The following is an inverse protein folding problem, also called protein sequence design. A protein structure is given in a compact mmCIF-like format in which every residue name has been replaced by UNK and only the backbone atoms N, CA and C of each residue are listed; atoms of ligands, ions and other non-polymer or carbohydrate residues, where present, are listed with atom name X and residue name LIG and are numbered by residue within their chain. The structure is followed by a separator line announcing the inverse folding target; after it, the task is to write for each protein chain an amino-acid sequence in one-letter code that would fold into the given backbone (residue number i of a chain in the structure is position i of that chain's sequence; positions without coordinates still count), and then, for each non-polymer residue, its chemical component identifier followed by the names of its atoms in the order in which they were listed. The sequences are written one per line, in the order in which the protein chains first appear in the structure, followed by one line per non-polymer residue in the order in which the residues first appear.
data_IF_518257274503
#
_entry.id   IF_518257274503
#
_cell.length_a   1.000
_cell.length_b   1.000
_cell.length_c   1.000
_cell.angle_alpha   90.00
_cell.angle_beta   90.00
_cell.angle_gamma   90.00
#
_symmetry.space_group_name_H-M   'P 1'
#
loop_
_entity.id
_entity.type
_entity.pdbx_description
1 polymer ?
#
# COMPACT_ATOMS: atom_id res chain seq x y z
N UNK A 1 15.10 -42.31 -71.65
CA UNK A 1 15.81 -40.45 -71.12
C UNK A 1 14.29 -39.96 -72.33
N UNK A 2 13.77 -39.73 -71.47
CA UNK A 2 12.89 -38.49 -72.45
C UNK A 2 13.04 -36.56 -71.70
N UNK A 3 13.43 -35.86 -72.58
CA UNK A 3 13.81 -34.70 -71.80
C UNK A 3 11.95 -34.37 -72.08
N UNK A 4 11.57 -34.01 -70.85
CA UNK A 4 10.10 -33.18 -70.68
C UNK A 4 10.84 -31.54 -70.58
N UNK A 5 9.94 -30.76 -71.79
CA UNK A 5 10.13 -29.57 -71.73
C UNK A 5 9.58 -28.51 -70.80
N UNK A 6 9.43 -28.30 -69.73
CA UNK A 6 8.72 -27.40 -68.79
C UNK A 6 8.60 -25.80 -69.15
N UNK A 7 7.61 -25.85 -69.63
CA UNK A 7 6.93 -24.39 -70.42
C UNK A 7 6.02 -23.61 -69.32
N UNK A 8 6.39 -23.51 -67.74
CA UNK A 8 6.18 -22.97 -67.12
C UNK A 8 6.50 -23.20 -65.69
N UNK A 9 7.40 -21.86 -65.50
CA UNK A 9 8.47 -22.18 -64.02
C UNK A 9 7.98 -22.44 -62.94
N UNK A 10 6.58 -21.74 -62.31
CA UNK A 10 5.80 -22.18 -61.07
C UNK A 10 5.76 -23.91 -60.86
N UNK A 11 5.62 -24.67 -62.27
CA UNK A 11 5.06 -26.21 -62.16
C UNK A 11 6.50 -26.54 -62.22
N UNK A 12 7.17 -26.15 -62.88
CA UNK A 12 8.96 -26.82 -62.22
C UNK A 12 9.35 -26.58 -61.26
N UNK A 13 9.23 -25.64 -60.30
CA UNK A 13 9.24 -26.04 -59.23
C UNK A 13 9.09 -26.83 -58.06
N UNK A 14 7.58 -26.90 -58.23
CA UNK A 14 6.52 -27.56 -57.20
C UNK A 14 7.03 -29.04 -57.74
N UNK A 15 7.37 -29.58 -58.96
CA UNK A 15 7.74 -31.02 -59.21
C UNK A 15 8.86 -31.08 -58.58
N UNK A 16 10.16 -30.11 -58.87
CA UNK A 16 11.74 -30.03 -57.93
C UNK A 16 11.20 -30.47 -56.59
N UNK A 17 10.19 -29.64 -55.51
CA UNK A 17 10.29 -29.52 -54.30
C UNK A 17 9.69 -31.37 -54.10
N UNK A 18 8.64 -31.82 -54.83
CA UNK A 18 7.58 -32.74 -54.61
C UNK A 18 9.02 -34.25 -55.01
N UNK A 19 9.78 -33.91 -55.81
CA UNK A 19 10.75 -35.00 -56.18
C UNK A 19 11.81 -35.28 -55.39
N UNK A 20 12.06 -34.00 -54.59
CA UNK A 20 13.20 -34.35 -53.56
C UNK A 20 12.15 -34.44 -52.12
N UNK A 21 11.31 -34.55 -51.90
CA UNK A 21 10.64 -34.69 -50.91
C UNK A 21 10.19 -36.30 -50.79
N UNK A 22 9.94 -36.88 -52.02
CA UNK A 22 9.71 -38.36 -51.92
C UNK A 22 11.32 -39.37 -51.62
N UNK A 23 12.56 -38.34 -52.23
CA UNK A 23 13.59 -38.99 -52.02
C UNK A 23 14.68 -38.98 -50.63
N UNK A 24 13.84 -37.85 -49.88
CA UNK A 24 13.94 -37.79 -48.74
C UNK A 24 13.42 -38.50 -47.38
N UNK A 25 12.09 -39.25 -48.29
CA UNK A 25 10.85 -40.31 -47.37
C UNK A 25 11.93 -41.23 -47.57
N UNK A 26 12.21 -41.58 -48.72
CA UNK A 26 12.67 -42.96 -49.39
C UNK A 26 13.89 -43.07 -48.25
N UNK A 27 15.28 -41.95 -48.38
CA UNK A 27 16.41 -42.29 -47.64
C UNK A 27 16.24 -41.97 -46.10
N UNK A 28 15.37 -41.44 -45.42
CA UNK A 28 14.58 -41.61 -43.74
C UNK A 28 14.04 -43.25 -43.85
N UNK A 29 13.44 -43.99 -44.62
CA UNK A 29 12.83 -45.20 -44.22
C UNK A 29 14.06 -46.07 -44.57
N UNK A 30 15.30 -45.89 -45.42
CA UNK A 30 16.20 -46.88 -45.46
C UNK A 30 17.23 -46.50 -44.42
N UNK A 31 17.11 -45.37 -43.43
CA UNK A 31 17.66 -45.21 -42.05
C UNK A 31 16.80 -46.23 -41.01
N UNK A 32 15.59 -46.01 -41.02
CA UNK A 32 14.64 -46.83 -40.35
C UNK A 32 15.08 -48.09 -40.42
N UNK A 33 15.28 -49.28 -41.41
CA UNK A 33 15.67 -50.16 -41.72
C UNK A 33 16.92 -50.85 -41.01
N UNK A 34 17.50 -49.56 -41.20
CA UNK A 34 19.17 -50.22 -40.70
C UNK A 34 19.41 -50.11 -38.99
N UNK A 35 18.41 -49.84 -38.64
CA UNK A 35 18.80 -50.01 -37.01
C UNK A 35 18.32 -51.69 -36.45
N UNK A 36 19.26 -52.27 -36.86
CA UNK A 36 19.44 -53.81 -36.20
C UNK A 36 19.75 -53.10 -35.00
N UNK A 37 18.64 -54.20 -34.13
CA UNK A 37 18.96 -53.75 -32.40
C UNK A 37 20.33 -53.70 -31.57
N UNK A 38 20.72 -52.61 -31.00
CA UNK A 38 21.74 -52.35 -30.64
C UNK A 38 20.88 -52.74 -28.99
N UNK A 39 21.36 -53.86 -28.30
CA UNK A 39 21.30 -53.95 -27.22
C UNK A 39 21.97 -52.74 -26.92
N UNK A 40 21.01 -51.73 -25.73
CA UNK A 40 21.09 -50.92 -24.45
C UNK A 40 21.81 -51.50 -23.80
N UNK A 41 23.04 -51.36 -24.08
CA UNK A 41 24.46 -51.44 -22.73
C UNK A 41 23.49 -50.70 -22.03
N UNK A 42 23.33 -50.47 -20.77
CA UNK A 42 23.01 -49.81 -19.62
C UNK A 42 23.95 -48.85 -19.34
N UNK A 43 23.82 -47.72 -19.31
CA UNK A 43 24.96 -46.49 -19.17
C UNK A 43 25.68 -46.27 -17.92
N UNK A 44 25.19 -47.69 -17.10
CA UNK A 44 26.25 -47.41 -15.71
C UNK A 44 25.94 -48.94 -15.22
N UNK A 45 26.83 -50.19 -15.82
CA UNK A 45 26.16 -51.77 -15.96
C UNK A 45 26.60 -51.76 -14.07
N UNK A 46 25.70 -52.21 -13.33
CA UNK A 46 26.06 -52.73 -11.79
C UNK A 46 25.06 -51.61 -11.24
N UNK A 47 24.40 -50.75 -11.34
CA UNK A 47 23.59 -49.76 -10.45
C UNK A 47 22.29 -49.67 -10.61
N UNK A 48 21.50 -50.62 -9.37
CA UNK A 48 20.09 -50.36 -10.01
C UNK A 48 19.16 -48.70 -9.71
N UNK A 49 18.54 -48.54 -10.53
CA UNK A 49 17.84 -47.34 -10.24
C UNK A 49 16.70 -47.28 -9.13
N UNK A 50 17.14 -46.59 -8.21
CA UNK A 50 16.54 -45.97 -6.84
C UNK A 50 15.70 -44.88 -7.25
N UNK A 51 14.11 -45.07 -7.41
CA UNK A 51 13.15 -44.20 -7.63
C UNK A 51 13.47 -43.64 -6.04
N UNK A 52 13.77 -43.53 -4.98
CA UNK A 52 14.16 -43.49 -3.67
C UNK A 52 15.00 -42.18 -4.04
N UNK A 53 16.55 -42.18 -4.51
CA UNK A 53 17.20 -41.29 -4.70
C UNK A 53 16.88 -40.49 -5.43
N UNK A 54 16.35 -40.82 -6.36
CA UNK A 54 15.37 -39.58 -7.97
C UNK A 54 14.70 -38.78 -6.74
N UNK A 55 13.08 -39.47 -6.01
CA UNK A 55 12.97 -38.48 -5.39
C UNK A 55 13.53 -37.34 -4.80
N UNK A 56 14.67 -37.88 -3.56
CA UNK A 56 15.54 -37.26 -2.73
C UNK A 56 16.11 -35.77 -3.93
N UNK A 57 16.10 -36.47 -4.68
CA UNK A 57 17.27 -35.10 -6.09
C UNK A 57 16.14 -34.36 -6.11
N UNK A 58 14.72 -34.65 -6.70
CA UNK A 58 14.06 -33.92 -7.18
C UNK A 58 13.58 -32.75 -5.81
N UNK A 59 12.81 -33.63 -4.85
CA UNK A 59 12.83 -32.30 -3.57
C UNK A 59 14.07 -31.43 -3.33
N UNK A 60 15.26 -31.96 -3.66
CA UNK A 60 16.49 -31.35 -3.06
C UNK A 60 16.88 -30.00 -4.23
N UNK A 61 16.43 -30.32 -5.47
CA UNK A 61 16.42 -29.58 -6.93
C UNK A 61 15.03 -28.61 -6.34
N UNK A 62 14.14 -28.82 -6.06
CA UNK A 62 12.76 -28.04 -5.49
C UNK A 62 12.99 -27.09 -4.84
N UNK A 63 13.37 -27.58 -3.82
CA UNK A 63 14.13 -26.85 -2.64
C UNK A 63 15.46 -25.52 -3.07
N UNK A 64 16.58 -25.92 -3.57
CA UNK A 64 17.10 -24.55 -4.10
C UNK A 64 16.49 -24.08 -5.05
N UNK A 65 16.07 -24.85 -5.71
CA UNK A 65 15.15 -23.69 -7.27
C UNK A 65 14.12 -22.59 -6.28
N UNK A 66 13.56 -23.24 -4.98
CA UNK A 66 12.59 -22.44 -4.89
C UNK A 66 13.24 -21.04 -3.84
N UNK A 67 14.44 -21.66 -2.77
CA UNK A 67 15.21 -20.72 -2.31
C UNK A 67 16.16 -19.65 -2.81
N UNK A 68 16.57 -19.89 -4.54
CA UNK A 68 16.95 -18.83 -5.28
C UNK A 68 15.85 -17.98 -5.77
N UNK A 69 14.72 -19.09 -6.09
CA UNK A 69 14.03 -17.93 -6.39
C UNK A 69 13.30 -16.69 -5.13
N UNK A 70 13.48 -17.36 -4.28
CA UNK A 70 12.83 -16.23 -3.21
C UNK A 70 14.12 -15.64 -3.09
N UNK A 71 15.61 -15.45 -2.73
CA UNK A 71 16.28 -14.99 -2.72
C UNK A 71 16.98 -14.09 -3.79
N UNK A 72 16.55 -14.14 -4.93
CA UNK A 72 16.76 -12.97 -6.09
C UNK A 72 15.34 -12.18 -5.89
N UNK A 73 14.09 -12.89 -5.72
CA UNK A 73 12.97 -11.91 -5.68
C UNK A 73 12.93 -10.93 -4.23
N UNK A 74 13.43 -11.22 -3.32
CA UNK A 74 14.47 -10.28 -2.19
C UNK A 74 15.10 -9.45 -2.41
N UNK A 75 16.30 -9.91 -3.37
CA UNK A 75 17.23 -9.09 -3.91
C UNK A 75 16.66 -8.08 -4.42
N UNK A 76 16.27 -8.44 -5.70
CA UNK A 76 15.35 -7.17 -6.46
C UNK A 76 14.46 -6.18 -6.12
N UNK A 77 14.11 -6.66 -4.83
CA UNK A 77 12.86 -5.70 -3.66
C UNK A 77 13.76 -5.09 -2.69
N UNK A 78 14.87 -5.61 -2.18
CA UNK A 78 15.81 -5.03 -1.02
C UNK A 78 16.65 -3.84 -2.37
N UNK A 79 16.67 -3.94 -3.42
CA UNK A 79 17.71 -3.59 -4.34
C UNK A 79 16.86 -1.61 -4.88
N UNK A 80 15.72 -1.63 -4.31
CA UNK A 80 14.58 -0.70 -4.90
C UNK A 80 14.49 0.67 -4.23
N UNK A 81 15.14 1.93 -4.10
CA UNK A 81 14.95 2.96 -3.03
C UNK A 81 13.19 3.67 -3.12
N UNK A 82 13.24 3.34 -2.32
CA UNK A 82 11.70 4.07 -1.84
C UNK A 82 12.14 5.78 -1.22
N UNK A 83 11.20 6.20 -1.80
CA UNK A 83 11.31 8.04 -1.35
C UNK A 83 11.85 8.36 -0.70
N UNK A 84 12.96 9.59 0.03
CA UNK A 84 13.21 9.64 1.48
C UNK A 84 11.92 10.06 1.84
N UNK A 85 12.43 10.23 3.71
CA UNK A 85 11.02 10.46 4.74
C UNK A 85 10.97 11.76 4.46
N UNK A 86 9.27 12.02 4.55
CA UNK A 86 8.77 13.37 4.66
C UNK A 86 7.91 13.75 5.24
N UNK A 87 8.11 15.52 5.90
CA UNK A 87 7.07 15.67 6.16
C UNK A 87 5.78 16.62 5.63
N UNK A 88 4.44 16.70 5.85
CA UNK A 88 3.52 17.16 6.09
C UNK A 88 2.32 17.71 6.45
N UNK A 89 2.51 18.69 6.80
CA UNK A 89 0.96 19.17 7.75
C UNK A 89 -0.11 19.66 7.35
N UNK A 90 -1.34 18.78 7.71
CA UNK A 90 -2.09 19.35 6.77
C UNK A 90 -3.34 20.39 7.16
N UNK A 91 -3.49 20.72 6.01
CA UNK A 91 -4.57 21.99 6.77
C UNK A 91 -6.02 22.05 5.79
N UNK A 92 -6.72 22.47 6.84
CA UNK A 92 -7.94 22.56 6.46
C UNK A 92 -8.07 24.05 5.97
N UNK A 93 -8.77 24.02 4.91
CA UNK A 93 -8.45 24.96 3.56
C UNK A 93 -10.10 25.96 4.25
N UNK A 94 -10.75 25.20 4.67
CA UNK A 94 -12.13 25.91 4.64
C UNK A 94 -12.25 26.38 6.27
N UNK A 95 -11.27 26.11 7.23
CA UNK A 95 -11.53 27.01 8.75
C UNK A 95 -11.23 28.75 8.45
N UNK A 96 -11.53 29.50 9.48
CA UNK A 96 -11.80 30.33 9.93
C UNK A 96 -11.04 30.40 11.34
N UNK A 97 -9.75 31.40 11.57
CA UNK A 97 -9.19 32.01 10.32
C UNK A 97 -8.19 31.23 9.15
N UNK A 98 -8.39 31.54 7.28
CA UNK A 98 -7.19 31.21 6.87
C UNK A 98 -6.06 31.13 7.65
N UNK A 99 -5.74 29.78 7.31
CA UNK A 99 -3.94 29.40 7.35
C UNK A 99 -3.42 29.98 5.37
N UNK A 100 -2.43 30.57 6.06
CA UNK A 100 -1.61 30.88 4.78
C UNK A 100 -0.63 30.23 4.36
N UNK A 101 -1.01 28.75 3.69
CA UNK A 101 -0.29 27.45 3.78
C UNK A 101 0.83 28.29 2.20
N UNK A 102 0.47 28.74 1.54
CA UNK A 102 1.44 29.28 0.44
C UNK A 102 2.33 30.27 0.59
N UNK A 103 2.50 30.60 2.03
CA UNK A 103 3.22 31.37 2.01
C UNK A 103 4.66 30.88 2.46
N UNK A 104 6.06 31.19 2.65
CA UNK A 104 6.96 31.46 2.77
C UNK A 104 7.36 30.73 4.37
N UNK A 105 7.53 29.46 4.60
CA UNK A 105 7.96 29.38 5.88
C UNK A 105 9.27 28.52 6.36
N UNK A 106 10.03 29.31 5.16
CA UNK A 106 11.29 28.81 5.02
C UNK A 106 11.69 27.46 4.69
N UNK A 107 13.17 27.11 5.81
CA UNK A 107 13.35 25.22 5.65
C UNK A 107 12.45 24.45 6.52
N UNK A 108 11.42 24.90 7.01
CA UNK A 108 10.67 24.11 7.95
C UNK A 108 9.94 23.12 7.45
N UNK A 109 9.43 23.07 6.40
CA UNK A 109 8.77 21.71 5.58
C UNK A 109 8.41 22.35 4.19
N UNK A 110 8.66 21.43 3.49
CA UNK A 110 8.40 21.35 1.81
C UNK A 110 6.77 20.80 0.95
N UNK A 111 6.30 20.17 2.47
CA UNK A 111 4.82 19.56 1.72
C UNK A 111 3.62 19.88 2.87
N UNK A 112 2.73 20.47 2.06
CA UNK A 112 1.44 20.13 2.45
C UNK A 112 0.29 19.12 2.02
N UNK A 113 -0.53 18.69 2.96
CA UNK A 113 -1.76 18.44 2.88
C UNK A 113 -2.82 19.24 3.11
N UNK A 114 -3.74 19.19 1.86
CA UNK A 114 -4.83 20.13 1.73
C UNK A 114 -6.19 19.43 2.28
N UNK A 115 -6.70 19.70 2.97
CA UNK A 115 -7.94 18.93 3.62
C UNK A 115 -9.56 19.73 3.39
N UNK A 116 -10.51 18.96 3.02
CA UNK A 116 -10.84 17.88 2.80
C UNK A 116 -11.48 17.86 1.39
N UNK A 117 -11.59 16.79 0.19
CA UNK A 117 -12.09 16.65 -0.44
C UNK A 117 -13.28 15.71 -0.18
N UNK A 118 -14.76 16.03 -0.31
CA UNK A 118 -16.02 15.46 0.27
C UNK A 118 -16.71 15.35 -0.87
N UNK A 119 -18.02 15.02 -0.99
CA UNK A 119 -19.31 15.31 -1.98
C UNK A 119 -20.07 16.40 -1.35
N UNK A 120 -20.16 17.37 -2.32
CA UNK A 120 -21.47 18.05 -1.97
C UNK A 120 -22.63 17.41 -2.25
N UNK A 121 -23.26 17.94 -3.28
CA UNK A 121 -24.65 17.07 -4.21
C UNK A 121 -24.25 16.15 -4.90
N UNK A 122 -24.89 15.04 -4.51
CA UNK A 122 -24.27 13.45 -5.19
C UNK A 122 -22.82 13.32 -5.80
N UNK A 123 -22.47 12.64 -6.86
CA UNK A 123 -20.74 12.73 -6.94
C UNK A 123 -19.82 13.82 -7.84
N UNK A 124 -20.75 14.75 -6.88
CA UNK A 124 -19.49 15.77 -7.26
C UNK A 124 -18.33 16.85 -5.96
N UNK A 125 -17.18 16.87 -6.43
CA UNK A 125 -16.25 17.33 -5.35
C UNK A 125 -16.63 18.46 -4.87
N UNK A 126 -16.03 18.83 -3.37
CA UNK A 126 -16.20 20.30 -3.47
C UNK A 126 -14.99 20.00 -1.79
N UNK A 127 -14.89 21.00 -1.61
CA UNK A 127 -14.07 21.39 -0.04
C UNK A 127 -14.71 21.88 1.01
N UNK A 128 -14.36 20.50 1.50
CA UNK A 128 -15.46 20.11 2.72
C UNK A 128 -17.37 20.16 2.90
N UNK A 129 -17.74 19.66 1.96
CA UNK A 129 -19.12 19.62 1.77
C UNK A 129 -19.66 21.03 1.10
N UNK A 130 -18.89 22.22 1.48
CA UNK A 130 -19.59 23.79 1.50
C UNK A 130 -19.06 24.11 0.10
N UNK A 131 -17.98 23.95 -0.37
CA UNK A 131 -17.36 24.96 -1.25
C UNK A 131 -17.22 23.91 -2.79
N UNK A 132 -18.29 24.10 -3.58
CA UNK A 132 -17.52 23.37 -5.02
C UNK A 132 -16.43 24.19 -5.22
N UNK A 133 -15.74 23.03 -6.34
CA UNK A 133 -14.17 23.36 -6.63
C UNK A 133 -13.79 25.02 -6.96
N UNK A 134 -15.26 26.02 -8.13
CA UNK A 134 -15.31 27.38 -8.34
C UNK A 134 -15.48 28.21 -7.60
N UNK A 135 -16.04 27.74 -6.42
CA UNK A 135 -16.74 28.89 -5.17
C UNK A 135 -15.43 28.58 -4.31
N UNK A 136 -14.65 27.49 -3.88
CA UNK A 136 -13.22 27.85 -3.13
C UNK A 136 -12.00 28.63 -4.20
N UNK A 137 -12.19 28.42 -5.80
CA UNK A 137 -11.60 29.64 -6.49
C UNK A 137 -11.60 30.85 -6.45
N UNK A 138 -12.98 31.15 -5.73
CA UNK A 138 -13.05 32.61 -6.07
C UNK A 138 -13.02 33.20 -4.33
N UNK A 139 -13.34 32.23 -3.29
CA UNK A 139 -14.17 32.73 -2.26
C UNK A 139 -12.77 32.60 -1.17
N UNK A 140 -11.75 31.41 -1.59
CA UNK A 140 -11.34 31.10 -1.02
C UNK A 140 -9.59 31.24 -1.57
N UNK A 141 -9.84 31.87 -2.81
CA UNK A 141 -8.23 32.39 -3.57
C UNK A 141 -7.64 30.96 -4.12
N UNK A 142 -8.05 29.83 -3.58
CA UNK A 142 -7.25 28.83 -3.78
C UNK A 142 -6.54 27.58 -4.68
N UNK A 143 -7.12 28.14 -6.36
CA UNK A 143 -6.21 27.94 -7.27
C UNK A 143 -4.98 28.57 -7.39
N UNK A 144 -5.19 30.00 -7.06
CA UNK A 144 -4.07 30.74 -6.95
C UNK A 144 -2.91 30.25 -5.49
N UNK A 145 -3.20 30.10 -4.59
CA UNK A 145 -2.48 29.79 -3.59
C UNK A 145 -1.70 28.62 -3.52
N UNK A 146 -1.97 27.58 -4.26
CA UNK A 146 -2.21 25.90 -4.48
C UNK A 146 -1.15 26.34 -5.80
N UNK A 147 -1.30 27.31 -7.20
CA UNK A 147 -0.30 27.23 -7.93
C UNK A 147 0.83 28.28 -7.26
N UNK A 148 0.62 28.78 -6.03
CA UNK A 148 2.02 29.67 -5.26
C UNK A 148 2.52 29.04 -4.91
N UNK A 149 1.70 28.35 -3.97
CA UNK A 149 2.83 26.77 -3.80
C UNK A 149 3.73 26.36 -4.50
N UNK A 150 3.37 25.46 -5.32
CA UNK A 150 4.12 25.08 -6.24
C UNK A 150 5.02 25.73 -6.67
N UNK A 151 4.95 27.74 -6.87
CA UNK A 151 6.28 28.47 -7.44
C UNK A 151 7.43 28.47 -6.46
N UNK A 152 7.10 27.82 -5.11
CA UNK A 152 8.53 28.21 -4.25
C UNK A 152 8.69 26.47 -4.33
N UNK A 153 8.92 25.83 -4.93
CA UNK A 153 9.35 24.18 -4.84
C UNK A 153 8.55 23.54 -4.04
N UNK A 154 7.78 23.60 -3.71
CA UNK A 154 6.97 22.90 -2.17
C UNK A 154 5.75 21.82 -2.98
N UNK A 155 5.65 20.99 -2.69
CA UNK A 155 4.75 19.77 -2.73
C UNK A 155 3.11 20.36 -2.11
N UNK A 156 1.99 20.15 -2.73
CA UNK A 156 0.84 20.13 -2.48
C UNK A 156 0.04 18.65 -2.80
N UNK A 157 -0.46 17.55 -1.61
CA UNK A 157 -1.55 16.72 -1.76
C UNK A 157 -2.84 17.12 -0.95
N UNK A 158 -3.38 16.72 -1.84
CA UNK A 158 -4.90 16.87 -2.03
C UNK A 158 -5.51 15.51 -1.19
N UNK A 159 -6.13 15.84 0.21
CA UNK A 159 -6.92 14.85 1.26
C UNK A 159 -8.17 14.51 1.05
N UNK A 160 -8.45 13.43 0.65
CA UNK A 160 -10.13 12.51 0.09
C UNK A 160 -11.04 12.13 1.23
N UNK A 161 -11.74 12.61 1.72
CA UNK A 161 -12.47 11.90 2.47
C UNK A 161 -12.30 13.38 3.71
N UNK A 162 -12.01 12.74 5.43
CA UNK A 162 -11.41 13.28 6.61
C UNK A 162 -12.87 13.16 7.71
N UNK A 163 -13.34 13.57 8.80
CA UNK A 163 -13.92 13.05 9.32
C UNK A 163 -15.08 13.82 8.98
N UNK A 164 -15.61 15.14 8.51
CA UNK A 164 -16.64 15.41 8.45
C UNK A 164 -17.32 15.72 6.97
N UNK A 165 -18.56 15.75 6.90
CA UNK A 165 -19.06 15.81 5.33
C UNK A 165 -19.73 13.91 4.71
N UNK A 166 -19.30 14.16 3.59
CA UNK A 166 -19.69 12.94 2.76
C UNK A 166 -18.68 12.41 1.99
N UNK A 167 -18.17 10.74 2.21
CA UNK A 167 -17.11 10.51 1.00
C UNK A 167 -17.50 10.38 -0.27
N UNK A 168 -17.17 10.70 -1.12
CA UNK A 168 -17.09 10.14 -2.61
C UNK A 168 -17.73 9.21 -3.15
N UNK A 169 -16.88 8.05 -2.78
CA UNK A 169 -17.23 6.55 -2.53
C UNK A 169 -18.64 6.66 -2.07
N UNK A 170 -18.97 6.94 -1.28
CA UNK A 170 -20.39 6.39 -0.85
C UNK A 170 -21.07 7.06 -1.94
N UNK A 171 -21.40 8.34 -2.58
CA UNK A 171 -21.95 8.96 -3.47
C UNK A 171 -22.00 8.96 -4.83
N UNK A 172 -20.72 8.20 -5.45
CA UNK A 172 -20.70 8.06 -6.69
C UNK A 172 -20.82 6.64 -6.94
N UNK A 173 -22.52 6.29 -8.04
CA UNK A 173 -22.93 5.07 -7.92
C UNK A 173 -21.81 3.86 -8.76
N UNK A 174 -20.53 4.41 -9.84
CA UNK A 174 -19.52 3.28 -10.05
C UNK A 174 -18.42 3.64 -9.89
N UNK A 175 -17.50 3.08 -9.96
CA UNK A 175 -15.96 3.09 -9.98
C UNK A 175 -15.68 3.91 -10.99
N UNK A 176 -16.03 4.13 -12.06
CA UNK A 176 -16.06 4.82 -13.12
C UNK A 176 -16.10 6.48 -12.94
N UNK A 177 -17.60 6.88 -12.23
CA UNK A 177 -18.16 8.08 -12.08
C UNK A 177 -17.15 8.53 -10.63
N UNK A 178 -16.68 7.66 -9.42
CA UNK A 178 -15.40 8.11 -9.04
C UNK A 178 -14.50 8.16 -9.07
N UNK A 179 -13.62 7.88 -10.10
CA UNK A 179 -12.24 8.01 -10.94
C UNK A 179 -12.69 9.25 -11.22
N UNK A 180 -13.55 9.46 -11.91
CA UNK A 180 -13.94 10.68 -13.31
C UNK A 180 -13.99 12.02 -11.91
N UNK A 181 -14.70 11.77 -10.96
CA UNK A 181 -14.67 12.65 -9.64
C UNK A 181 -13.23 13.01 -9.03
N UNK A 182 -12.32 12.04 -8.52
CA UNK A 182 -11.15 12.22 -8.20
C UNK A 182 -10.12 12.94 -9.26
N UNK A 183 -10.56 12.69 -10.83
CA UNK A 183 -9.35 13.22 -11.76
C UNK A 183 -9.92 14.68 -11.85
N UNK A 184 -11.26 14.91 -11.75
CA UNK A 184 -11.76 16.53 -11.71
C UNK A 184 -10.36 17.67 -10.95
N UNK A 185 -10.57 17.05 -9.49
CA UNK A 185 -9.73 17.42 -8.68
C UNK A 185 -7.67 17.28 -8.83
N UNK A 186 -7.69 16.59 -9.26
CA UNK A 186 -6.33 16.59 -9.53
C UNK A 186 -5.60 16.98 -10.97
N UNK A 187 -6.85 16.70 -11.56
CA UNK A 187 -6.74 17.65 -13.16
C UNK A 187 -6.84 19.54 -12.71
N UNK A 188 -7.44 19.94 -11.94
CA UNK A 188 -7.43 21.27 -11.60
C UNK A 188 -6.63 21.66 -11.05
N UNK A 189 -6.41 21.28 -9.92
CA UNK A 189 -5.08 21.36 -9.39
C UNK A 189 -3.57 21.03 -9.32
N UNK A 190 -3.42 20.26 -10.60
CA UNK A 190 -2.03 20.08 -11.08
C UNK A 190 -0.99 18.60 -10.33
N UNK A 191 -1.84 17.84 -8.99
CA UNK A 191 -0.83 17.30 -8.23
C UNK A 191 -0.68 16.37 -8.72
N UNK A 192 0.35 15.64 -8.10
CA UNK A 192 1.03 14.34 -8.84
C UNK A 192 0.70 13.43 -7.06
N UNK A 193 -0.10 14.03 -6.16
CA UNK A 193 -0.05 13.15 -4.65
C UNK A 193 -1.30 13.25 -3.84
N UNK A 194 -1.95 12.57 -3.74
CA UNK A 194 -3.06 12.19 -3.22
C UNK A 194 -3.22 12.01 -1.79
N UNK A 195 -3.91 11.94 -1.04
CA UNK A 195 -4.62 11.01 0.33
C UNK A 195 -5.49 10.86 0.78
N UNK A 196 -5.67 9.66 0.61
CA UNK A 196 -7.29 8.99 1.32
C UNK A 196 -7.54 8.87 2.57
N UNK A 197 -8.08 9.55 3.64
CA UNK A 197 -8.27 9.90 4.86
C UNK A 197 -9.70 9.24 4.64
N UNK A 198 -9.76 8.18 4.97
CA UNK A 198 -11.10 7.08 5.41
C UNK A 198 -11.19 6.92 7.13
N UNK A 199 -12.39 7.46 7.29
CA UNK A 199 -12.78 7.24 8.89
C UNK A 199 -14.56 7.10 9.03
N UNK A 200 -14.51 6.45 9.81
CA UNK A 200 -16.41 6.61 10.51
C UNK A 200 -16.91 5.51 10.05
N UNK A 201 -18.12 5.67 9.37
CA UNK A 201 -18.60 4.53 8.40
C UNK A 201 -18.34 4.42 7.21
N UNK A 202 -17.12 5.22 6.83
CA UNK A 202 -16.58 4.91 5.44
C UNK A 202 -15.53 4.47 5.58
N UNK A 203 -15.05 3.76 6.98
CA UNK A 203 -14.17 2.51 7.21
C UNK A 203 -14.99 1.34 7.30
N UNK A 204 -15.39 0.77 6.34
CA UNK A 204 -15.65 -0.51 6.11
C UNK A 204 -14.75 -1.02 4.88
N UNK A 205 -14.26 -2.12 5.20
CA UNK A 205 -12.79 -2.62 4.01
C UNK A 205 -13.48 -3.06 2.92
N UNK A 206 -14.86 -4.05 3.12
CA UNK A 206 -15.41 -4.80 2.19
C UNK A 206 -16.55 -4.51 1.87
N UNK A 207 -16.77 -3.01 1.98
CA UNK A 207 -18.24 -2.51 1.67
C UNK A 207 -18.26 -2.31 0.02
N UNK A 208 -19.65 -2.30 -0.66
CA UNK A 208 -19.63 -1.70 -1.93
C UNK A 208 -18.65 -0.33 -2.27
N UNK A 209 -18.93 0.54 -1.38
CA UNK A 209 -17.93 1.68 -1.37
C UNK A 209 -16.49 1.99 -1.32
N UNK A 210 -16.19 0.53 -0.53
CA UNK A 210 -14.70 0.42 -0.35
C UNK A 210 -13.98 -0.49 -1.40
N UNK A 211 -15.01 -1.11 -2.29
CA UNK A 211 -14.50 -1.94 -3.22
C UNK A 211 -14.20 -0.86 -4.41
N UNK A 212 -15.27 -0.26 -4.37
CA UNK A 212 -15.38 1.09 -5.62
C UNK A 212 -14.13 2.09 -5.37
N UNK A 213 -13.77 2.63 -4.42
CA UNK A 213 -12.99 3.67 -3.74
C UNK A 213 -11.17 2.80 -4.49
N UNK A 214 -11.18 1.58 -3.94
CA UNK A 214 -10.35 1.08 -4.29
C UNK A 214 -9.87 0.40 -6.30
N UNK A 215 -10.74 0.45 -6.79
CA UNK A 215 -10.92 0.64 -8.30
C UNK A 215 -10.79 1.56 -8.78
N UNK A 216 -11.19 2.75 -7.88
CA UNK A 216 -10.87 3.95 -8.94
C UNK A 216 -9.92 4.54 -8.94
N UNK A 217 -9.28 4.34 -7.75
CA UNK A 217 -7.90 4.74 -7.42
C UNK A 217 -6.76 3.99 -7.82
N UNK A 218 -6.91 2.81 -8.62
CA UNK A 218 -5.98 1.89 -8.84
C UNK A 218 -6.11 2.20 -10.39
N UNK A 219 -7.24 2.40 -10.58
CA UNK A 219 -7.78 2.77 -12.66
C UNK A 219 -6.66 4.30 -12.23
N UNK A 220 -7.15 4.95 -11.58
CA UNK A 220 -6.25 6.50 -11.68
C UNK A 220 -4.80 6.79 -11.77
N UNK A 221 -4.20 5.79 -10.50
CA UNK A 221 -2.65 5.04 -10.90
C UNK A 221 -2.47 4.84 -12.30
N UNK A 222 -2.88 3.66 -12.93
CA UNK A 222 -2.79 3.13 -14.14
C UNK A 222 -2.47 4.01 -15.29
N UNK A 223 -3.57 4.97 -15.10
CA UNK A 223 -4.00 6.30 -16.30
C UNK A 223 -2.67 7.23 -16.32
N UNK A 224 -2.38 7.23 -15.11
CA UNK A 224 -1.24 8.19 -14.60
C UNK A 224 0.38 7.84 -14.95
N UNK A 225 0.66 6.44 -14.48
CA UNK A 225 1.55 5.88 -15.37
C UNK A 225 1.70 5.90 -16.83
N UNK A 226 0.85 5.81 -17.47
CA UNK A 226 0.39 5.35 -18.96
C UNK A 226 0.70 7.09 -19.85
N UNK A 227 0.51 8.36 -19.12
CA UNK A 227 0.90 9.57 -18.92
C UNK A 227 2.35 9.69 -18.87
N UNK A 228 2.76 9.33 -18.27
CA UNK A 228 4.11 9.54 -17.21
C UNK A 228 4.49 10.40 -16.68
N UNK A 229 3.12 10.69 -15.50
CA UNK A 229 2.76 11.04 -14.96
C UNK A 229 2.61 10.49 -13.26
N UNK A 230 3.32 9.58 -12.62
CA UNK A 230 3.21 8.58 -11.68
C UNK A 230 2.08 9.49 -10.69
N UNK A 231 0.44 8.92 -10.27
CA UNK A 231 0.25 9.18 -8.98
C UNK A 231 0.50 8.58 -7.72
N UNK A 232 1.32 9.34 -6.38
CA UNK A 232 1.37 9.09 -5.37
C UNK A 232 0.05 8.83 -4.60
N UNK A 233 0.06 8.08 -3.91
CA UNK A 233 -1.03 7.62 -3.04
C UNK A 233 -1.31 7.35 -1.92
N UNK A 234 -1.33 8.25 -0.66
CA UNK A 234 -1.23 7.78 0.85
C UNK A 234 -2.90 7.19 1.08
N UNK A 235 -3.03 6.47 1.76
CA UNK A 235 -4.08 5.67 2.97
C UNK A 235 -3.74 6.42 4.19
N UNK A 236 -4.70 7.41 4.48
CA UNK A 236 -4.79 7.56 6.03
C UNK A 236 -6.23 7.01 6.78
N UNK A 237 -5.81 6.23 7.80
CA UNK A 237 -6.56 5.47 8.72
C UNK A 237 -6.50 5.61 9.75
N UNK A 238 -7.51 5.13 11.08
CA UNK A 238 -7.83 5.64 12.31
C UNK A 238 -6.96 4.24 12.84
N UNK A 239 -6.18 4.63 13.97
CA UNK A 239 -5.23 4.06 14.60
C UNK A 239 -5.38 3.40 16.22
N UNK A 240 -5.52 2.74 16.88
CA UNK A 240 -5.56 2.87 18.66
C UNK A 240 -3.94 2.18 18.98
N UNK A 241 -3.86 2.14 20.32
CA UNK A 241 -2.08 1.99 20.51
C UNK A 241 -1.84 0.24 19.91
N UNK A 242 -2.96 -0.37 19.59
CA UNK A 242 -2.67 -1.60 19.28
C UNK A 242 -2.53 -2.02 17.62
N UNK A 243 -2.54 -0.87 17.04
CA UNK A 243 -2.16 -0.37 15.45
C UNK A 243 -3.53 -0.30 14.77
N UNK A 244 -3.49 -0.74 13.43
CA UNK A 244 -4.92 -0.73 12.64
C UNK A 244 -5.82 -1.45 13.01
N UNK A 245 -7.30 -1.01 13.32
CA UNK A 245 -8.40 -1.60 13.77
C UNK A 245 -8.42 -2.90 12.62
N UNK A 246 -8.86 -4.16 12.61
CA UNK A 246 -9.44 -5.17 11.93
C UNK A 246 -10.05 -4.03 10.31
N UNK A 247 -11.17 -3.13 10.40
CA UNK A 247 -11.36 -2.69 9.39
C UNK A 247 -10.42 -1.84 8.71
N UNK A 248 -9.60 -1.15 9.33
CA UNK A 248 -8.38 -1.00 8.63
C UNK A 248 -8.00 -1.07 7.77
N UNK A 249 -7.43 -2.49 8.96
CA UNK A 249 -6.64 -3.52 7.58
C UNK A 249 -7.57 -4.50 6.32
N UNK A 250 -8.52 -4.21 6.57
CA UNK A 250 -9.51 -4.89 5.09
C UNK A 250 -9.51 -3.72 4.08
N UNK A 251 -9.44 -2.51 4.56
CA UNK A 251 -9.38 -1.11 3.92
C UNK A 251 -8.52 -1.38 2.84
N UNK A 252 -6.96 -1.51 3.71
CA UNK A 252 -5.83 -1.78 3.21
C UNK A 252 -5.79 -3.25 2.65
N UNK A 253 -6.21 -4.16 2.82
CA UNK A 253 -6.06 -5.69 1.69
C UNK A 253 -7.39 -5.20 0.20
N UNK A 254 -8.43 -4.54 0.30
CA UNK A 254 -9.25 -4.32 -0.67
C UNK A 254 -8.35 -3.25 -1.58
N UNK A 255 -7.50 -2.06 -0.89
CA UNK A 255 -6.98 -1.18 -2.39
C UNK A 255 -5.95 -2.13 -2.44
N UNK A 256 -4.62 -3.02 -1.85
CA UNK A 256 -4.23 -4.07 -2.18
C UNK A 256 -4.53 -5.04 -3.50
N UNK A 257 -5.69 -5.61 -3.26
CA UNK A 257 -6.44 -6.31 -4.14
C UNK A 257 -6.87 -6.10 -5.26
N UNK A 258 -7.33 -4.54 -5.22
CA UNK A 258 -7.62 -3.83 -6.52
C UNK A 258 -6.51 -3.52 -7.58
N UNK A 259 -5.15 -3.74 -7.03
CA UNK A 259 -4.19 -3.50 -7.54
C UNK A 259 -3.15 -1.72 -7.25
N UNK A 260 -3.79 -1.26 -6.04
CA UNK A 260 -3.42 0.03 -5.46
C UNK A 260 -2.10 -0.01 -4.95
N UNK A 261 -0.77 0.30 -5.67
CA UNK A 261 -0.10 0.78 -5.19
C UNK A 261 -0.20 1.94 -3.75
N UNK A 262 0.12 1.65 -2.69
CA UNK A 262 0.29 2.43 -1.40
C UNK A 262 1.17 3.26 -0.72
N UNK A 263 1.53 4.52 -1.58
CA UNK A 263 3.06 4.84 -1.25
C UNK A 263 3.11 4.94 0.02
N UNK A 264 2.10 5.15 0.99
CA UNK A 264 2.60 5.71 2.12
C UNK A 264 0.86 5.29 3.09
N UNK A 265 1.24 4.39 3.90
CA UNK A 265 0.01 3.80 5.36
C UNK A 265 0.32 4.61 6.60
N UNK A 266 -0.65 5.94 6.37
CA UNK A 266 -0.59 6.68 7.20
C UNK A 266 -1.49 6.14 8.46
N UNK A 267 -1.13 6.62 9.49
CA UNK A 267 -2.13 6.31 11.10
C UNK A 267 -2.57 7.40 11.98
N UNK A 268 -3.68 7.34 11.91
CA UNK A 268 -3.93 8.89 12.88
C UNK A 268 -3.88 8.41 14.06
N UNK A 269 -2.29 8.87 14.72
CA UNK A 269 -2.16 8.41 15.99
C UNK A 269 -2.39 9.30 17.08
N UNK A 270 -4.26 9.86 17.36
CA UNK A 270 -5.04 10.13 18.16
C UNK A 270 -6.04 9.78 18.83
N UNK A 271 -6.52 10.27 20.24
CA UNK A 271 -7.82 10.00 20.66
C UNK A 271 -7.71 8.19 20.91
N UNK A 272 -6.43 8.46 21.72
CA UNK A 272 -6.13 6.68 22.01
C UNK A 272 -7.32 6.24 22.79
N UNK A 273 -8.47 7.30 23.91
CA UNK A 273 -8.93 6.79 25.02
C UNK A 273 -8.01 6.50 26.42
N UNK A 274 -7.21 6.55 26.13
CA UNK A 274 -6.13 5.79 27.40
C UNK A 274 -5.76 6.74 28.66
N UNK A 275 -6.20 6.37 29.94
CA UNK A 275 -6.29 7.40 30.99
C UNK A 275 -4.30 7.41 31.19
N UNK A 276 -4.26 9.21 30.86
CA UNK A 276 -3.31 9.90 31.16
C UNK A 276 -1.94 9.35 32.16
N UNK A 277 -2.65 8.71 32.97
CA UNK A 277 -1.99 8.45 34.78
C UNK A 277 -0.53 7.65 34.28
N UNK A 278 -0.59 6.85 32.88
CA UNK A 278 0.55 5.60 32.94
C UNK A 278 1.44 5.23 31.46
N UNK A 279 1.07 6.52 30.55
CA UNK A 279 1.34 6.70 29.38
C UNK A 279 1.95 7.65 28.51
N UNK A 280 2.58 8.48 27.84
CA UNK A 280 2.53 9.94 27.23
C UNK A 280 2.38 9.74 25.96
N UNK A 281 1.74 10.37 25.18
CA UNK A 281 1.08 10.46 24.48
C UNK A 281 2.02 9.77 22.66
N UNK A 282 3.33 10.42 23.47
CA UNK A 282 4.51 9.55 22.27
C UNK A 282 5.05 8.42 22.76
N UNK A 283 4.70 7.18 23.57
CA UNK A 283 4.67 6.27 23.68
C UNK A 283 3.34 5.72 22.95
N UNK A 284 2.24 6.20 23.36
CA UNK A 284 1.15 5.40 22.61
C UNK A 284 1.09 5.66 21.25
N UNK A 285 1.98 6.55 20.39
CA UNK A 285 2.18 6.31 19.12
C UNK A 285 3.19 5.82 18.98
N UNK A 286 4.53 5.56 19.43
CA UNK A 286 4.80 4.34 19.29
C UNK A 286 5.08 3.24 19.53
N UNK A 287 3.59 2.80 20.46
CA UNK A 287 3.48 1.24 20.44
C UNK A 287 2.55 1.02 19.22
N UNK A 288 1.68 2.29 18.67
CA UNK A 288 0.57 2.38 17.75
C UNK A 288 1.28 1.63 16.29
N UNK A 289 2.14 1.95 16.08
CA UNK A 289 3.30 2.56 15.00
C UNK A 289 4.21 0.99 14.94
N UNK A 290 4.47 0.48 16.27
CA UNK A 290 4.93 -0.82 16.25
C UNK A 290 4.11 -1.95 15.96
N UNK A 291 3.36 -2.14 16.48
CA UNK A 291 1.97 -2.93 16.07
C UNK A 291 1.89 -2.67 14.64
N UNK A 292 1.19 -1.73 13.90
CA UNK A 292 1.02 -1.55 12.36
C UNK A 292 2.13 -1.75 11.41
N UNK A 293 3.28 -1.93 12.47
CA UNK A 293 4.58 -2.36 11.13
C UNK A 293 4.68 -3.52 11.10
N UNK A 294 4.31 -5.09 12.21
CA UNK A 294 4.04 -6.00 12.16
C UNK A 294 2.75 -6.46 11.41
N UNK A 295 1.86 -5.86 11.68
CA UNK A 295 0.47 -5.81 10.94
C UNK A 295 0.33 -5.68 9.56
N UNK A 296 1.27 -4.76 9.11
CA UNK A 296 1.40 -4.55 7.50
C UNK A 296 2.09 -5.27 7.17
N UNK A 297 3.67 -5.88 7.87
CA UNK A 297 4.08 -6.62 7.05
C UNK A 297 3.66 -8.48 6.97
N UNK A 298 2.43 -8.54 7.45
CA UNK A 298 1.72 -10.10 8.09
C UNK A 298 0.84 -9.55 6.52
N UNK A 299 0.23 -8.98 6.24
CA UNK A 299 -0.59 -8.27 5.26
C UNK A 299 -0.10 -8.71 3.72
N UNK A 300 1.09 -7.81 3.81
CA UNK A 300 1.80 -7.83 2.04
C UNK A 300 2.70 -8.79 2.77
N UNK A 301 2.69 -9.61 3.43
CA UNK A 301 3.66 -11.34 2.86
C UNK A 301 2.36 -11.96 2.66
N UNK A 302 1.50 -11.92 3.30
CA UNK A 302 0.04 -12.68 3.20
C UNK A 302 -0.67 -12.25 1.42
N UNK A 303 -0.31 -10.92 0.50
CA UNK A 303 -0.45 -10.87 -0.29
C UNK A 303 1.03 -10.81 -1.49
N UNK A 304 1.94 -12.06 -1.05
CA UNK A 304 2.94 -12.05 -1.29
C UNK A 304 4.23 -10.86 -1.97
N UNK A 305 4.10 -9.90 -1.27
CA UNK A 305 4.58 -8.42 -1.67
C UNK A 305 6.15 -8.86 -0.54
N UNK A 306 7.05 -9.31 -1.20
CA UNK A 306 8.34 -9.23 0.63
C UNK A 306 9.10 -7.78 -0.05
N UNK A 307 9.24 -7.38 2.00
CA UNK A 307 9.76 -6.01 1.87
C UNK A 307 10.48 -6.39 2.74
N UNK A 308 11.76 -5.49 3.38
CA UNK A 308 12.29 -5.72 4.69
C UNK A 308 11.70 -5.19 5.69
N UNK A 309 12.09 -4.86 6.87
CA UNK A 309 11.59 -4.47 7.72
C UNK A 309 11.89 -3.05 7.76
N UNK A 310 13.10 -2.42 7.37
CA UNK A 310 13.51 -0.95 6.58
C UNK A 310 12.37 -0.56 5.76
N UNK A 311 11.77 -1.18 4.74
CA UNK A 311 10.97 -0.51 3.82
C UNK A 311 9.52 -0.80 4.20
N UNK A 312 9.34 -1.86 5.37
CA UNK A 312 7.93 -1.48 5.60
C UNK A 312 7.83 -0.31 6.67
N UNK A 313 8.64 0.46 7.61
CA UNK A 313 8.89 1.35 8.28
C UNK A 313 9.00 3.04 7.12
N UNK A 314 9.70 2.71 5.59
CA UNK A 314 9.72 3.73 4.72
C UNK A 314 8.39 3.95 4.41
N UNK A 315 7.52 2.88 4.67
CA UNK A 315 5.38 2.80 3.81
C UNK A 315 5.04 3.03 4.47
N UNK A 316 5.20 3.24 6.14
CA UNK A 316 4.38 3.96 6.98
C UNK A 316 4.64 5.24 7.46
N UNK A 317 3.40 5.97 7.72
CA UNK A 317 3.03 7.31 8.18
C UNK A 317 2.47 7.50 9.78
N UNK A 318 2.73 8.56 10.60
CA UNK A 318 1.72 8.81 11.37
C UNK A 318 1.38 10.50 11.32
N UNK A 319 0.27 10.51 11.34
CA UNK A 319 -0.40 11.97 11.83
C UNK A 319 -0.85 12.66 13.21
N UNK A 320 0.22 13.18 13.95
CA UNK A 320 -0.47 13.36 15.10
C UNK A 320 -0.72 14.41 15.79
N UNK A 321 -2.07 14.67 16.28
CA UNK A 321 -2.18 16.01 16.80
C UNK A 321 -1.63 16.44 17.84
N UNK A 322 -1.16 18.13 17.29
CA UNK A 322 -0.37 19.30 18.31
C UNK A 322 -1.50 19.61 19.14
N UNK A 323 -0.73 19.45 20.63
CA UNK A 323 -1.89 19.85 21.67
C UNK A 323 -2.56 19.02 22.20
N UNK A 324 -3.95 19.91 22.55
CA UNK A 324 -4.87 19.10 23.06
C UNK A 324 -6.11 18.05 21.80
N UNK A 325 -6.05 17.09 22.26
CA UNK A 325 -6.88 16.29 21.32
C UNK A 325 -8.40 16.48 21.60
N UNK A 326 -9.46 15.51 21.07
CA UNK A 326 -10.76 15.60 20.93
C UNK A 326 -11.26 15.19 22.13
N UNK A 327 -9.91 13.99 22.73
CA UNK A 327 -10.27 13.27 23.74
C UNK A 327 -9.54 14.26 25.31
N UNK A 328 -10.17 14.01 26.31
CA UNK A 328 -10.68 14.28 27.32
C UNK A 328 -8.96 14.20 27.84
N UNK A 329 -8.23 14.67 28.34
CA UNK A 329 -7.08 15.09 29.30
C UNK A 329 -5.90 14.09 28.68
N UNK A 330 -6.31 14.12 26.91
CA UNK A 330 -5.00 13.96 25.75
C UNK A 330 -4.10 15.03 25.49
N UNK A 331 -3.06 15.19 25.87
CA UNK A 331 -2.22 16.61 25.01
C UNK A 331 -0.99 15.64 24.92
N UNK A 332 -0.92 16.09 23.28
CA UNK A 332 0.56 16.17 22.55
C UNK A 332 1.52 17.38 22.98
N UNK A 333 2.58 16.93 23.99
CA UNK A 333 3.70 18.41 24.43
C UNK A 333 4.41 18.39 23.18
N UNK A 334 5.12 19.64 23.06
CA UNK A 334 6.51 19.71 22.25
C UNK A 334 7.47 19.27 22.30
N UNK A 335 7.54 18.17 23.75
CA UNK A 335 8.59 16.75 24.03
C UNK A 335 8.36 15.61 23.35
N UNK A 336 6.81 15.71 23.60
CA UNK A 336 6.24 14.44 22.67
C UNK A 336 6.56 14.52 21.42
N UNK A 337 6.68 15.66 20.58
CA UNK A 337 6.61 16.11 19.35
C UNK A 337 8.26 15.72 19.11
N UNK A 338 9.23 16.50 19.75
CA UNK A 338 10.65 15.73 19.50
C UNK A 338 11.04 14.85 19.48
N UNK A 339 10.53 13.82 20.93
CA UNK A 339 10.35 12.34 21.06
C UNK A 339 9.98 11.19 19.71
N UNK A 340 8.91 12.10 19.47
CA UNK A 340 8.19 11.33 17.85
C UNK A 340 9.30 11.38 16.88
N UNK A 341 9.73 12.40 16.27
CA UNK A 341 10.99 13.25 15.58
C UNK A 341 11.84 12.30 15.34
N UNK A 342 12.55 12.22 16.50
CA UNK A 342 13.62 11.20 17.18
C UNK A 342 13.03 9.92 16.75
N UNK A 343 12.03 9.08 17.62
CA UNK A 343 11.83 7.56 17.14
C UNK A 343 11.41 7.75 15.32
N UNK A 344 10.69 8.32 14.72
CA UNK A 344 10.71 8.19 13.31
C UNK A 344 11.64 8.29 12.50
N UNK A 345 13.06 9.56 12.92
CA UNK A 345 14.36 9.36 12.40
C UNK A 345 14.94 7.87 12.20
N UNK A 346 14.93 6.94 13.84
CA UNK A 346 15.46 5.76 14.18
C UNK A 346 15.29 4.74 13.08
N UNK A 347 13.64 4.78 13.48
CA UNK A 347 12.74 3.74 12.28
C UNK A 347 13.00 3.64 10.73
N UNK A 348 13.08 5.42 10.29
CA UNK A 348 13.67 5.87 9.11
C UNK A 348 11.53 5.44 8.59
N UNK A 349 10.93 6.18 9.17
CA UNK A 349 9.23 6.59 9.03
C UNK A 349 9.45 7.56 7.87
N UNK A 350 8.46 6.79 7.34
CA UNK A 350 8.38 7.53 5.85
C UNK A 350 7.73 8.57 5.73
N UNK A 351 6.64 8.65 6.27
CA UNK A 351 5.89 10.16 6.29
C UNK A 351 5.73 10.40 7.83
N UNK A 352 5.81 11.61 8.18
CA UNK A 352 5.21 12.19 9.45
C UNK A 352 4.70 13.46 9.35
N UNK A 353 3.30 13.71 9.52
CA UNK A 353 2.37 14.26 9.48
C UNK A 353 1.73 15.41 11.07
N UNK A 354 0.98 16.22 10.63
CA UNK A 354 0.70 16.67 11.93
C UNK A 354 -0.76 16.98 11.43
N UNK A 355 -2.35 16.84 12.66
CA UNK A 355 -3.17 17.92 12.97
C UNK A 355 -3.42 18.67 13.37
N UNK A 356 -3.16 20.22 13.26
CA UNK A 356 -2.68 20.82 11.77
C UNK A 356 -2.33 21.77 11.78
N UNK A 357 -1.83 22.49 10.49
CA UNK A 357 -0.92 23.63 10.44
C UNK A 357 -2.16 24.57 11.14
N UNK A 358 -3.10 24.78 10.56
CA UNK A 358 -4.15 25.89 11.08
C UNK A 358 -4.04 25.87 12.69
N UNK A 359 -3.67 25.16 13.18
CA UNK A 359 -3.49 24.76 14.97
C UNK A 359 -2.58 25.63 15.49
N UNK A 360 -1.25 25.34 14.76
CA UNK A 360 0.29 25.50 14.99
C UNK A 360 0.39 27.13 15.82
N UNK A 361 -0.08 27.40 16.78
CA UNK A 361 0.21 28.34 17.97
C UNK A 361 -0.86 28.11 19.23
N UNK A 362 0.25 28.83 19.93
CA UNK A 362 -0.88 29.25 21.04
C UNK A 362 -2.04 29.47 20.82
N UNK A 363 -2.48 29.60 21.92
CA UNK A 363 -4.25 29.98 22.18
C UNK A 363 -4.36 31.23 22.58
N UNK A 364 -4.91 32.28 22.17
CA UNK A 364 -5.27 33.20 22.93
C UNK A 364 -6.27 32.94 24.40
N UNK A 365 -6.14 34.37 25.28
CA UNK A 365 -6.65 34.41 26.39
C UNK A 365 -7.99 33.99 26.83
N UNK A 366 -8.82 34.11 26.00
CA UNK A 366 -10.33 34.15 25.54
C UNK A 366 -10.56 32.69 24.85
N UNK A 367 -9.53 31.87 24.83
CA UNK A 367 -9.77 30.43 24.16
C UNK A 367 -10.39 29.17 25.07
N UNK A 368 -11.24 28.55 24.89
CA UNK A 368 -11.78 27.49 25.93
C UNK A 368 -10.49 26.60 26.07
N UNK A 369 -10.38 25.94 26.87
CA UNK A 369 -9.31 25.39 27.54
C UNK A 369 -10.09 23.50 27.62
N UNK A 370 -11.43 23.90 27.69
CA UNK A 370 -11.63 22.88 27.71
C UNK A 370 -12.35 21.50 26.36
N UNK A 371 -11.95 22.15 25.00
CA UNK A 371 -11.72 21.57 23.82
C UNK A 371 -11.18 21.75 23.02
N UNK A 372 -11.06 20.52 21.63
CA UNK A 372 -9.96 21.13 20.88
C UNK A 372 -10.41 22.06 20.04
N UNK A 373 -9.32 23.38 20.00
CA UNK A 373 -9.88 24.30 19.00
C UNK A 373 -9.17 23.65 17.65
N UNK A 374 -9.95 24.50 16.99
CA UNK A 374 -9.37 24.54 15.28
C UNK A 374 -8.22 25.37 14.47
N UNK A 375 -7.83 26.68 15.52
CA UNK A 375 -7.28 27.27 15.01
C UNK A 375 -6.22 27.43 16.36
N UNK A 376 -5.96 26.93 17.07
CA UNK A 376 -4.35 26.74 17.82
C UNK A 376 -4.52 25.31 18.84
N UNK A 377 -3.45 25.31 19.82
CA UNK A 377 -2.61 24.12 19.56
C UNK A 377 -3.49 23.23 21.35
N UNK A 378 -3.68 24.80 22.00
CA UNK A 378 -4.17 24.68 23.32
C UNK A 378 -2.83 24.33 24.48
N UNK A 379 -1.81 24.64 23.92
CA UNK A 379 -0.76 24.68 24.72
C UNK A 379 0.16 25.65 24.13
N UNK A 380 1.54 25.72 25.54
CA UNK A 380 2.10 27.31 25.43
C UNK A 380 3.07 26.56 24.59
N UNK A 381 3.47 27.53 23.24
CA UNK A 381 4.36 27.75 22.31
C UNK A 381 4.09 28.84 21.35
N UNK A 382 5.84 28.79 20.75
CA UNK A 382 5.54 29.51 19.24
C UNK A 382 5.10 29.67 18.41
N UNK A 383 4.29 30.69 17.08
CA UNK A 383 3.96 29.80 15.87
C UNK A 383 4.82 29.21 15.35
N UNK A 384 4.09 27.86 14.85
CA UNK A 384 5.05 26.88 13.94
C UNK A 384 6.11 25.96 14.56
N UNK A 385 5.95 25.90 15.66
CA UNK A 385 7.25 25.24 16.81
C UNK A 385 6.70 23.32 16.62
N UNK A 386 5.78 23.52 16.51
CA UNK A 386 5.48 21.86 16.44
C UNK A 386 6.10 21.55 15.07
N UNK A 387 5.28 22.47 14.03
CA UNK A 387 6.16 21.69 12.37
C UNK A 387 7.59 21.89 12.65
N UNK A 388 7.85 22.92 13.11
CA UNK A 388 10.00 23.11 12.90
C UNK A 388 9.91 21.20 13.70
N UNK A 389 9.80 21.33 15.09
CA UNK A 389 9.92 20.27 15.86
C UNK A 389 9.63 18.44 15.09
N UNK A 390 8.71 18.43 14.32
CA UNK A 390 8.42 17.51 13.83
C UNK A 390 8.82 17.22 12.33
N UNK A 391 9.11 18.61 11.38
CA UNK A 391 9.65 18.65 9.98
C UNK A 391 11.22 18.65 10.63
N UNK A 392 12.03 18.36 11.47
CA UNK A 392 13.50 18.13 11.42
C UNK A 392 13.59 16.90 11.02
N UNK A 393 14.85 17.08 9.55
CA UNK A 393 15.62 16.46 8.87
C UNK A 393 14.56 15.36 8.22
N UNK A 394 13.17 15.67 8.01
CA UNK A 394 12.39 15.26 7.30
C UNK A 394 12.49 15.91 5.49
N UNK A 395 13.20 15.77 4.89
CA UNK A 395 13.76 16.68 3.46
C UNK A 395 12.61 16.32 2.22
N UNK A 396 12.40 14.84 2.58
CA UNK A 396 12.18 14.34 0.71
C UNK A 396 10.48 14.65 0.92
N UNK A 397 9.81 14.41 -0.16
CA UNK A 397 8.54 14.44 -0.63
C UNK A 397 7.96 13.41 -1.37
N UNK A 398 6.72 13.64 -0.97
CA UNK A 398 6.11 12.82 -1.53
C UNK A 398 6.23 12.08 -2.85
N UNK A 399 6.41 10.35 -3.05
CA UNK A 399 7.30 9.62 -4.05
C UNK A 399 6.18 8.59 -4.35
N UNK A 400 6.30 8.00 -5.81
CA UNK A 400 5.55 6.95 -5.61
C UNK A 400 6.79 5.51 -5.57
N UNK A 401 5.87 4.69 -5.10
CA UNK A 401 6.75 3.17 -5.17
C UNK A 401 7.25 3.03 -6.79
N UNK A 402 8.11 2.91 -6.99
CA UNK A 402 8.62 1.53 -7.74
C UNK A 402 7.93 0.42 -8.12
N UNK A 403 7.14 -0.44 -9.27
CA UNK A 403 6.78 -1.53 -9.29
C UNK A 403 6.85 -2.30 -8.56
N UNK A 404 6.64 -3.13 -7.84
CA UNK A 404 7.13 -4.10 -6.89
C UNK A 404 6.57 -5.52 -7.20
N UNK A 405 7.46 -6.27 -8.34
CA UNK A 405 7.16 -7.45 -8.54
C UNK A 405 6.24 -8.48 -7.46
N UNK A 406 5.17 -8.87 -8.17
CA UNK A 406 4.57 -10.28 -7.15
C UNK A 406 5.48 -11.23 -7.39
N UNK A 407 6.19 -12.09 -6.33
CA UNK A 407 6.27 -13.02 -6.17
C UNK A 407 5.26 -14.29 -6.25
N UNK A 408 5.55 -15.04 -7.36
CA UNK A 408 4.89 -15.79 -7.22
C UNK A 408 4.80 -17.05 -6.40
N UNK A 409 3.87 -17.39 -5.64
CA UNK A 409 3.66 -18.46 -4.85
C UNK A 409 3.04 -19.43 -5.46
N UNK A 410 3.22 -20.54 -5.52
CA UNK A 410 2.13 -21.78 -5.83
C UNK A 410 1.57 -22.70 -4.76
N UNK A 411 0.66 -22.34 -3.91
CA UNK A 411 0.23 -23.65 -3.05
C UNK A 411 -0.74 -23.44 -4.09
N UNK A 412 -1.46 -25.48 -3.69
CA UNK A 412 -2.42 -25.57 -4.56
C UNK A 412 -3.61 -25.28 -3.39
N UNK A 413 -4.19 -24.10 -3.34
CA UNK A 413 -5.44 -23.85 -2.65
C UNK A 413 -6.53 -25.61 -2.62
N UNK A 414 -6.39 -26.10 -3.22
CA UNK A 414 -7.52 -27.08 -3.18
C UNK A 414 -6.65 -28.39 -1.92
N UNK A 415 -5.37 -28.31 -1.16
CA UNK A 415 -5.18 -29.32 -0.38
C UNK A 415 -5.38 -28.85 0.98
N UNK A 416 -6.12 -27.89 1.39
CA UNK A 416 -6.03 -27.15 2.70
C UNK A 416 -7.62 -26.79 2.80
N UNK A 417 -8.40 -27.67 3.98
CA UNK A 417 -9.46 -27.35 4.32
C UNK A 417 -9.56 -25.62 4.44
N UNK A 418 -11.01 -25.35 4.53
CA UNK A 418 -11.40 -23.76 5.00
C UNK A 418 -11.25 -23.93 6.17
N UNK A 419 -10.93 -22.67 7.22
CA UNK A 419 -11.16 -22.84 8.58
C UNK A 419 -12.56 -22.40 8.67
N UNK A 420 -12.91 -23.19 10.29
CA UNK A 420 -14.29 -23.41 10.69
C UNK A 420 -14.06 -23.40 12.06
N UNK A 421 -15.12 -22.36 12.71
CA UNK A 421 -14.98 -22.46 14.26
C UNK A 421 -15.22 -23.31 14.87
N UNK A 422 -16.22 -24.19 14.72
CA UNK A 422 -16.61 -25.24 15.14
C UNK A 422 -15.72 -26.50 15.22
N UNK A 423 -14.47 -26.66 14.71
CA UNK A 423 -13.33 -27.46 14.18
C UNK A 423 -12.50 -27.36 15.13
N UNK A 424 -12.14 -28.32 15.53
CA UNK A 424 -10.88 -28.71 16.07
C UNK A 424 -9.74 -28.50 15.65
N UNK A 425 -8.60 -28.37 15.69
CA UNK A 425 -7.36 -28.52 15.00
C UNK A 425 -6.18 -28.39 15.70
N UNK A 426 -5.53 -29.90 15.79
CA UNK A 426 -4.35 -30.21 16.23
C UNK A 426 -3.29 -29.34 15.67
N UNK A 427 -1.97 -29.31 16.59
CA UNK A 427 -0.86 -28.55 16.35
C UNK A 427 -0.14 -29.35 15.03
N UNK A 428 -0.02 -28.07 13.66
CA UNK A 428 0.07 -28.86 12.68
C UNK A 428 -0.57 -29.00 11.70
N UNK A 429 -1.90 -28.56 11.47
CA UNK A 429 -2.53 -28.60 10.91
C UNK A 429 -2.79 -27.60 10.05
N UNK A 430 -3.02 -27.48 9.29
CA UNK A 430 -2.93 -26.15 7.91
C UNK A 430 -4.19 -25.99 7.51
N UNK A 431 -4.88 -24.72 7.03
CA UNK A 431 -5.96 -24.35 6.99
C UNK A 431 -6.12 -23.28 6.00
N UNK A 432 -7.44 -23.04 5.13
CA UNK A 432 -7.26 -22.06 4.45
C UNK A 432 -8.47 -20.39 5.31
N UNK A 433 -7.84 -19.18 5.20
CA UNK A 433 -8.46 -18.76 6.05
C UNK A 433 -8.43 -17.16 5.35
N UNK A 434 -9.37 -16.47 4.67
CA UNK A 434 -9.60 -14.64 4.00
C UNK A 434 -8.54 -15.32 2.84
N UNK A 435 -8.13 -16.49 2.20
CA UNK A 435 -7.18 -16.87 0.97
C UNK A 435 -5.39 -16.98 1.18
N UNK A 436 -5.51 -17.09 2.65
CA UNK A 436 -3.83 -17.59 3.53
C UNK A 436 -4.17 -19.41 4.00
N UNK A 437 -3.05 -19.75 3.98
CA UNK A 437 -2.44 -20.61 4.22
C UNK A 437 -1.84 -20.45 5.67
N UNK A 438 -2.62 -21.16 7.01
CA UNK A 438 -2.06 -20.83 8.51
C UNK A 438 -1.73 -22.13 8.68
N UNK A 439 -0.71 -22.76 10.05
CA UNK A 439 -0.47 -23.92 10.37
C UNK A 439 -0.77 -23.43 11.95
N UNK A 440 -1.88 -24.52 12.53
CA UNK A 440 -1.95 -24.58 14.06
C UNK A 440 -0.33 -24.41 14.87
N UNK A 441 -0.21 -24.15 15.45
CA UNK A 441 1.28 -23.75 16.22
C UNK A 441 1.11 -24.86 17.68
N UNK A 442 -0.19 -24.48 18.51
CA UNK A 442 -1.01 -25.19 19.56
C UNK A 442 -2.44 -26.00 19.08
N UNK A 443 -3.17 -27.12 20.07
CA UNK A 443 -4.16 -27.31 19.72
C UNK A 443 -5.01 -26.44 19.92
N UNK A 444 -5.78 -26.02 19.20
CA UNK A 444 -7.08 -25.03 19.44
C UNK A 444 -8.83 -24.91 18.66
N UNK A 445 -9.15 -24.53 19.22
CA UNK A 445 -10.87 -24.78 18.76
C UNK A 445 -11.40 -23.29 18.85
N UNK A 446 -12.22 -22.42 17.41
CA UNK A 446 -12.63 -20.94 17.34
C UNK A 446 -11.50 -20.22 17.65
N UNK A 447 -10.34 -20.39 17.72
CA UNK A 447 -9.47 -19.21 17.41
C UNK A 447 -9.27 -18.90 16.26
N UNK A 448 -9.15 -17.70 15.76
CA UNK A 448 -9.29 -17.03 14.14
C UNK A 448 -7.98 -17.15 13.76
N UNK A 449 -8.14 -17.38 12.69
CA UNK A 449 -5.93 -17.65 12.11
C UNK A 449 -5.12 -15.82 11.98
N UNK A 450 -6.38 -14.99 12.18
CA UNK A 450 -6.28 -13.71 11.79
C UNK A 450 -5.50 -13.01 13.14
N UNK A 451 -5.76 -13.43 14.36
CA UNK A 451 -5.23 -13.35 15.34
C UNK A 451 -3.48 -13.78 15.91
N UNK A 452 -2.67 -13.55 14.46
CA UNK A 452 -1.31 -14.15 14.55
C UNK A 452 0.08 -13.12 15.47
N UNK A 453 0.02 -13.21 16.48
CA UNK A 453 0.76 -12.77 16.95
C UNK A 453 2.04 -14.24 17.81
N UNK A 454 2.81 -13.76 16.84
CA UNK A 454 4.06 -14.61 17.05
C UNK A 454 4.53 -14.70 18.42
N UNK A 455 4.75 -13.73 18.92
CA UNK A 455 5.53 -13.28 20.20
C UNK A 455 4.40 -13.27 20.90
N UNK A 456 2.97 -13.50 21.28
CA UNK A 456 1.73 -13.74 21.73
C UNK A 456 1.31 -14.67 22.28
N UNK A 457 1.49 -15.77 22.11
CA UNK A 457 1.06 -16.82 22.30
C UNK A 457 0.44 -17.72 21.00
N UNK A 458 -0.15 -16.56 19.93
CA UNK A 458 -1.19 -17.28 19.06
C UNK A 458 -1.54 -18.67 18.70
N UNK A 459 -2.30 -19.27 18.78
CA UNK A 459 -2.14 -20.80 17.83
C UNK A 459 -2.23 -20.92 16.55
N UNK A 460 -1.80 -19.38 16.13
CA UNK A 460 -1.67 -19.67 14.48
C UNK A 460 -0.46 -19.48 13.88
N UNK A 461 0.06 -19.39 12.57
CA UNK A 461 1.49 -19.38 12.35
C UNK A 461 0.74 -19.03 10.47
N UNK A 462 1.23 -17.85 10.31
CA UNK A 462 0.99 -17.14 8.84
C UNK A 462 2.02 -18.18 7.90
N UNK A 463 1.53 -19.20 7.23
CA UNK A 463 2.76 -19.80 6.19
C UNK A 463 3.06 -19.09 4.71
N UNK A 464 1.73 -18.81 4.31
CA UNK A 464 1.81 -17.63 2.98
C UNK A 464 0.17 -17.64 2.34
N UNK A 465 -0.41 -17.19 1.11
CA UNK A 465 -1.19 -17.44 0.51
C UNK A 465 -1.57 -19.17 0.17
N UNK A 466 -2.44 -19.11 -0.09
CA UNK A 466 -3.18 -20.50 -0.23
C UNK A 466 -3.60 -20.71 -1.68
#
# INVERSE_FOLDING_TARGET
MKQFHCNNHAYCKLLHIALNWQRNQQEAARQQEGIVMRRHQPLFPGRRFSFLRLGIAIVAATLIITGVWTWLAYTKTASRRLPAPWFGGYVDVTAVPSYTFESDVGDAYDNVILGFITASHGCNPSWGGYYTLDEASRELNLDSRIAQTFRTNRTVTISFGGRDGTELASQCATAGALRKAYQTVISRYHVTSIDMDIENADLNGYSSEAIRRAQAVAALQRDAVAHGTPLTVGLTLPADAKGLTDAGLDTVSVCLDAGVTISSLNLMTMDFNVSSDTSTQSDLIKQALNAAHTQYKRLLYAKRKLFSNSQIWQMLGATVPIGKNDTDNEYLTLDDAQKINTFALQTTLGRLSMWSLNRDRQCGENSSALSMQTSCSGVKQTAGEFATLLSSSFKGSPGTLVDMGTATWSTNSRDYPQWDTATRYAKGNKVIWKGNLYEAMTDNTGERPDNTDADDGSPWRLIGPA
#
